data_IF_304336650939
#
_entry.id   IF_304336650939
#
_cell.length_a   1.000
_cell.length_b   1.000
_cell.length_c   1.000
_cell.angle_alpha   90.00
_cell.angle_beta   90.00
_cell.angle_gamma   90.00
#
_symmetry.space_group_name_H-M   'P 1'
#
loop_
_entity.id
_entity.type
_entity.pdbx_description
1 polymer ?
#
# COMPACT_ATOMS: atom_id res chain seq x y z
N UNK A 1 -26.80 -6.84 36.43
CA UNK A 1 -26.09 -6.57 34.93
C UNK A 1 -24.55 -6.63 34.90
N UNK A 2 -24.13 -7.31 34.09
CA UNK A 2 -22.59 -7.25 34.21
C UNK A 2 -22.11 -6.67 33.27
N UNK A 3 -21.59 -5.17 33.13
CA UNK A 3 -20.93 -4.33 32.17
C UNK A 3 -19.92 -5.24 31.04
N UNK A 4 -19.95 -5.66 29.69
CA UNK A 4 -19.62 -5.96 28.94
C UNK A 4 -18.78 -4.87 28.78
N UNK A 5 -17.66 -4.79 29.26
CA UNK A 5 -16.17 -4.01 29.07
C UNK A 5 -15.51 -4.44 27.72
N UNK A 6 -15.62 -3.55 27.11
CA UNK A 6 -15.03 -3.93 25.43
C UNK A 6 -13.14 -3.65 25.87
N UNK A 7 -13.23 -3.94 24.88
CA UNK A 7 -11.41 -3.67 24.93
C UNK A 7 -11.36 -2.37 25.04
N UNK A 8 -10.27 -1.73 25.92
CA UNK A 8 -10.34 -0.28 26.25
C UNK A 8 -9.74 0.59 25.31
N UNK A 9 -8.63 -0.35 24.11
CA UNK A 9 -8.43 0.45 23.12
C UNK A 9 -9.26 0.11 21.64
N UNK A 10 -10.24 -0.16 21.60
CA UNK A 10 -10.98 -0.59 20.68
C UNK A 10 -10.73 0.52 19.85
N UNK A 11 -11.22 1.96 20.52
CA UNK A 11 -11.33 3.25 19.81
C UNK A 11 -10.11 3.31 18.62
N UNK A 12 -8.78 2.74 19.39
CA UNK A 12 -7.65 3.40 18.22
C UNK A 12 -7.38 1.89 17.53
N UNK A 13 -7.52 0.72 17.77
CA UNK A 13 -8.08 -0.22 16.92
C UNK A 13 -8.37 0.26 15.77
N UNK A 14 -9.42 0.67 15.72
CA UNK A 14 -10.43 1.02 14.77
C UNK A 14 -10.34 2.03 13.89
N UNK A 15 -9.20 3.28 14.62
CA UNK A 15 -8.42 4.48 14.39
C UNK A 15 -7.09 3.73 13.31
N UNK A 16 -6.50 2.79 13.49
CA UNK A 16 -5.28 2.57 12.97
C UNK A 16 -5.54 1.33 11.83
N UNK A 17 -7.02 0.60 12.06
CA UNK A 17 -7.28 -0.30 10.53
C UNK A 17 -7.73 0.64 9.62
N UNK A 18 -8.79 1.59 9.84
CA UNK A 18 -9.11 2.79 8.93
C UNK A 18 -7.63 3.72 8.40
N UNK A 19 -6.65 3.75 8.87
CA UNK A 19 -5.48 4.43 8.30
C UNK A 19 -4.58 3.53 7.34
N UNK A 20 -4.70 1.71 7.68
CA UNK A 20 -4.15 0.47 6.99
C UNK A 20 -5.38 1.55 5.95
N UNK A 21 -6.42 0.67 5.84
CA UNK A 21 -7.29 0.88 5.07
C UNK A 21 -7.40 1.92 3.72
N UNK A 22 -6.85 3.57 4.40
CA UNK A 22 -6.32 4.43 3.41
C UNK A 22 -5.28 4.44 2.59
N UNK A 23 -4.08 4.19 3.56
CA UNK A 23 -2.71 3.79 2.87
C UNK A 23 -2.68 2.92 1.90
N UNK A 24 -3.50 1.83 1.89
CA UNK A 24 -3.77 0.86 1.04
C UNK A 24 -4.32 1.06 -0.29
N UNK A 25 -5.69 2.14 -0.21
CA UNK A 25 -5.83 2.32 -1.09
C UNK A 25 -5.26 3.90 -2.40
N UNK A 26 -4.46 4.75 -1.15
CA UNK A 26 -3.15 5.36 -1.50
C UNK A 26 -2.24 5.03 -2.28
N UNK A 27 -1.59 3.81 -1.57
CA UNK A 27 -0.89 3.07 -2.44
C UNK A 27 -0.75 2.11 -3.52
N UNK A 28 -1.78 1.86 -3.79
CA UNK A 28 -2.82 1.39 -5.07
C UNK A 28 -2.87 2.11 -6.38
N UNK A 29 -3.56 3.75 -5.53
CA UNK A 29 -3.19 4.72 -6.89
C UNK A 29 -1.96 4.77 -7.27
N UNK A 30 -0.69 5.06 -6.59
CA UNK A 30 0.37 5.46 -6.81
C UNK A 30 1.20 4.32 -7.37
N UNK A 31 0.61 2.84 -7.51
CA UNK A 31 1.27 1.60 -8.16
C UNK A 31 0.59 1.85 -9.46
N UNK A 32 -0.81 2.67 -10.10
CA UNK A 32 -1.11 2.43 -11.36
C UNK A 32 -0.23 3.94 -11.53
N UNK A 33 -0.63 4.72 -10.93
CA UNK A 33 0.29 6.15 -11.60
C UNK A 33 1.71 5.64 -12.17
N UNK A 34 2.65 4.78 -11.57
CA UNK A 34 3.72 4.51 -11.41
C UNK A 34 3.56 3.61 -12.81
N UNK A 35 2.77 2.49 -12.89
CA UNK A 35 2.81 1.74 -14.29
C UNK A 35 2.46 3.12 -15.23
N UNK A 36 1.25 3.13 -15.19
CA UNK A 36 1.27 4.33 -16.27
C UNK A 36 2.26 5.26 -16.98
N UNK A 37 3.33 5.90 -16.04
CA UNK A 37 4.60 6.45 -16.32
C UNK A 37 5.71 5.24 -17.03
N UNK A 38 5.65 4.56 -16.58
CA UNK A 38 6.88 3.32 -17.10
C UNK A 38 6.17 3.10 -18.72
N UNK A 39 4.88 2.95 -18.84
CA UNK A 39 4.19 2.35 -20.08
C UNK A 39 4.26 3.85 -20.98
N UNK A 40 4.21 5.15 -20.48
CA UNK A 40 4.28 6.03 -21.20
C UNK A 40 6.20 6.26 -21.57
N UNK A 41 6.97 6.07 -20.93
CA UNK A 41 7.62 6.03 -20.85
C UNK A 41 8.86 4.93 -22.45
N UNK A 42 8.34 3.83 -22.20
CA UNK A 42 8.45 2.70 -23.24
C UNK A 42 7.99 3.27 -24.38
N UNK A 43 6.66 3.57 -24.50
CA UNK A 43 6.37 4.23 -25.85
C UNK A 43 7.26 4.52 -26.08
N UNK A 44 7.43 5.72 -25.78
CA UNK A 44 8.49 7.18 -26.19
C UNK A 44 9.61 6.55 -26.60
N UNK A 45 10.09 5.41 -25.79
CA UNK A 45 11.59 4.84 -26.47
C UNK A 45 11.05 4.25 -27.49
N UNK A 46 9.96 3.60 -27.81
CA UNK A 46 9.52 3.35 -29.14
C UNK A 46 9.27 3.81 -30.34
N UNK A 47 8.95 5.14 -30.25
CA UNK A 47 8.75 5.98 -30.33
C UNK A 47 10.65 6.57 -31.39
N UNK A 48 10.88 6.88 -30.33
CA UNK A 48 12.65 7.05 -30.50
C UNK A 48 12.99 6.27 -31.64
N UNK A 49 12.95 4.79 -31.01
CA UNK A 49 13.83 3.83 -32.18
C UNK A 49 13.13 4.09 -33.76
N UNK A 50 11.70 3.81 -33.77
CA UNK A 50 11.04 3.79 -35.10
C UNK A 50 11.83 5.32 -36.15
N UNK A 51 11.80 6.24 -35.40
CA UNK A 51 12.16 7.92 -35.88
C UNK A 51 13.60 7.73 -36.25
N UNK A 52 14.75 6.84 -35.22
CA UNK A 52 16.03 6.83 -35.99
C UNK A 52 15.93 6.00 -37.13
N UNK A 53 14.92 4.87 -37.35
CA UNK A 53 15.12 3.69 -38.52
C UNK A 53 15.03 5.12 -39.81
N UNK A 54 13.73 5.63 -39.68
CA UNK A 54 12.86 6.21 -40.38
C UNK A 54 14.46 7.47 -40.95
N UNK A 55 15.15 8.07 -39.86
CA UNK A 55 16.61 9.25 -40.01
C UNK A 55 17.36 8.27 -40.87
N UNK A 56 17.75 6.80 -40.74
CA UNK A 56 18.43 6.14 -41.44
C UNK A 56 18.27 5.73 -43.11
N UNK A 57 16.67 6.07 -43.29
CA UNK A 57 16.47 5.31 -44.61
C UNK A 57 16.73 6.84 -45.53
N UNK A 58 16.12 8.26 -44.42
CA UNK A 58 16.71 9.31 -45.17
C UNK A 58 17.77 9.46 -45.62
N UNK A 59 18.88 9.11 -44.79
CA UNK A 59 20.25 9.31 -45.19
C UNK A 59 20.96 8.13 -46.07
N UNK A 60 19.80 7.28 -46.25
CA UNK A 60 20.05 6.31 -47.55
C UNK A 60 19.80 7.05 -48.73
N UNK A 61 18.87 7.31 -49.18
CA UNK A 61 18.28 7.90 -50.55
C UNK A 61 19.23 8.29 -51.24
N UNK A 62 19.52 8.33 -52.31
CA UNK A 62 20.41 9.01 -53.59
C UNK A 62 20.24 10.33 -53.98
N UNK A 63 19.24 10.96 -53.48
CA UNK A 63 18.64 12.33 -52.89
C UNK A 63 18.77 12.98 -51.77
N UNK A 64 19.60 13.24 -51.33
CA UNK A 64 20.07 13.39 -49.73
C UNK A 64 19.12 14.89 -49.93
N UNK A 65 17.92 14.83 -49.31
CA UNK A 65 17.32 16.18 -48.81
C UNK A 65 17.67 16.34 -47.49
N UNK A 66 18.79 17.16 -47.29
CA UNK A 66 19.16 17.94 -45.90
C UNK A 66 18.05 18.63 -45.04
N UNK A 67 17.26 19.09 -45.72
CA UNK A 67 15.87 19.56 -45.00
C UNK A 67 14.98 18.62 -44.24
N UNK A 68 15.25 17.76 -44.86
CA UNK A 68 13.58 16.66 -44.48
C UNK A 68 14.75 15.72 -43.09
N UNK A 69 16.36 15.59 -43.27
CA UNK A 69 17.26 15.15 -42.31
C UNK A 69 17.17 15.93 -41.09
N UNK A 70 17.12 17.11 -41.54
CA UNK A 70 17.66 18.45 -39.79
C UNK A 70 16.37 18.61 -39.43
N UNK A 71 15.25 18.51 -40.18
CA UNK A 71 13.49 18.04 -39.37
C UNK A 71 13.91 16.69 -38.44
N UNK A 72 13.94 15.85 -38.95
CA UNK A 72 13.80 14.44 -38.47
C UNK A 72 15.03 14.14 -37.53
N UNK A 73 15.82 15.23 -37.25
CA UNK A 73 17.24 15.13 -36.33
C UNK A 73 16.64 15.82 -35.00
N UNK A 74 15.94 17.18 -35.31
CA UNK A 74 15.13 18.08 -34.08
C UNK A 74 14.30 17.02 -33.68
N UNK A 75 13.34 16.56 -34.23
CA UNK A 75 12.15 15.61 -34.09
C UNK A 75 12.54 14.79 -32.86
N UNK A 76 13.72 14.01 -33.12
CA UNK A 76 14.23 12.70 -32.40
C UNK A 76 15.02 13.52 -31.22
N UNK A 77 15.64 14.87 -31.30
CA UNK A 77 16.24 15.44 -30.15
C UNK A 77 14.70 15.68 -28.86
N UNK A 78 13.45 16.67 -29.63
CA UNK A 78 12.90 16.54 -28.85
C UNK A 78 11.84 15.38 -27.85
N UNK A 79 12.12 14.45 -28.51
CA UNK A 79 11.36 13.21 -27.90
C UNK A 79 12.79 12.39 -26.83
N UNK A 80 13.86 12.31 -27.59
CA UNK A 80 14.97 12.07 -26.08
C UNK A 80 14.76 13.53 -24.70
N UNK A 81 14.15 14.77 -25.50
CA UNK A 81 13.69 15.52 -24.02
C UNK A 81 12.67 14.93 -23.47
N UNK A 82 11.80 14.85 -23.78
CA UNK A 82 10.32 14.22 -23.39
C UNK A 82 10.81 12.45 -23.12
N UNK A 83 11.87 12.26 -22.84
CA UNK A 83 12.05 10.80 -22.30
C UNK A 83 12.77 10.63 -21.24
N UNK A 84 13.68 12.48 -21.30
CA UNK A 84 14.63 12.64 -19.83
C UNK A 84 13.91 12.95 -18.83
N UNK A 85 12.43 13.68 -19.37
CA UNK A 85 11.48 14.00 -18.49
C UNK A 85 10.61 13.15 -17.92
N UNK A 86 9.89 12.44 -18.48
CA UNK A 86 9.47 11.29 -18.34
C UNK A 86 10.39 10.03 -17.33
N UNK A 87 11.26 9.69 -17.44
CA UNK A 87 12.37 9.09 -16.76
C UNK A 87 12.30 10.11 -15.10
N UNK A 88 12.45 10.98 -15.18
CA UNK A 88 12.78 11.81 -13.82
C UNK A 88 11.53 11.50 -13.03
N UNK A 89 10.24 11.65 -13.89
CA UNK A 89 8.94 11.25 -13.58
C UNK A 89 8.50 9.89 -12.81
N UNK A 90 9.09 9.28 -13.48
CA UNK A 90 9.27 7.71 -13.12
C UNK A 90 9.73 7.50 -11.64
N UNK A 91 11.51 8.15 -11.65
CA UNK A 91 11.87 7.92 -10.27
C UNK A 91 11.23 8.91 -9.73
N UNK A 92 10.50 10.08 -9.69
CA UNK A 92 9.73 10.96 -8.33
C UNK A 92 9.01 9.69 -8.11
N UNK A 93 7.52 9.15 -8.93
CA UNK A 93 6.87 8.06 -8.31
C UNK A 93 6.61 6.82 -7.74
N UNK A 94 8.14 6.68 -7.94
CA UNK A 94 8.43 5.02 -7.46
C UNK A 94 9.34 5.64 -5.81
N UNK A 95 9.91 7.14 -5.75
CA UNK A 95 10.13 6.95 -4.31
C UNK A 95 9.03 7.55 -3.67
N UNK A 96 8.15 8.28 -3.97
CA UNK A 96 6.81 7.99 -3.06
C UNK A 96 5.80 6.50 -2.96
N UNK A 97 6.17 5.77 -4.10
CA UNK A 97 5.73 4.39 -3.99
C UNK A 97 6.45 3.48 -2.56
N UNK A 98 7.74 3.82 -2.88
CA UNK A 98 8.59 3.17 -1.29
C UNK A 98 8.46 3.78 -0.21
N UNK A 99 8.06 5.05 -0.35
CA UNK A 99 8.04 5.95 1.23
C UNK A 99 6.45 5.26 1.81
N UNK A 100 5.53 5.03 0.43
CA UNK A 100 4.28 5.25 1.11
C UNK A 100 4.47 3.52 1.96
N UNK A 101 4.87 2.56 1.05
CA UNK A 101 5.03 1.15 1.41
C UNK A 101 5.52 1.05 2.84
N UNK A 102 6.54 1.67 2.90
CA UNK A 102 7.05 1.78 4.50
C UNK A 102 6.38 2.24 5.64
N UNK A 103 5.61 3.34 5.18
CA UNK A 103 4.51 3.76 6.25
C UNK A 103 3.10 3.05 6.45
N UNK A 104 2.94 2.13 5.00
CA UNK A 104 2.24 1.21 5.52
C UNK A 104 2.58 -0.17 6.32
N UNK A 105 3.71 -0.32 5.68
CA UNK A 105 4.25 -1.85 6.22
C UNK A 105 4.12 -1.48 8.05
N UNK A 106 4.68 0.10 8.47
CA UNK A 106 4.90 0.59 10.10
C UNK A 106 3.22 0.35 10.45
N UNK A 107 2.46 1.06 9.71
CA UNK A 107 1.12 0.73 10.19
C UNK A 107 0.41 -0.24 10.35
N UNK A 108 0.72 -1.24 9.66
CA UNK A 108 -0.08 -2.59 9.86
C UNK A 108 0.73 -3.50 11.02
N UNK A 109 2.25 -2.67 10.91
CA UNK A 109 2.94 -3.41 12.67
C UNK A 109 2.13 -3.14 13.61
N UNK A 110 1.81 -1.82 13.69
CA UNK A 110 1.15 -1.12 14.85
C UNK A 110 -0.47 -1.99 14.78
N UNK A 111 -0.98 -1.71 14.28
CA UNK A 111 -2.71 -2.38 13.91
C UNK A 111 -2.19 -3.67 14.35
N UNK A 112 -1.48 -4.75 13.98
CA UNK A 112 -1.51 -5.79 14.39
C UNK A 112 -0.61 -6.00 15.92
N UNK A 113 0.16 -5.13 16.31
CA UNK A 113 0.35 -5.37 17.79
C UNK A 113 -0.91 -4.76 18.66
N UNK A 114 -1.71 -4.21 18.44
CA UNK A 114 -2.99 -3.62 19.28
C UNK A 114 -4.07 -4.91 19.06
N UNK A 115 -4.20 -5.91 17.48
CA UNK A 115 -5.14 -6.87 17.51
C UNK A 115 -4.55 -8.04 18.88
N UNK A 116 -3.41 -7.96 18.74
CA UNK A 116 -2.56 -9.14 19.73
C UNK A 116 -2.86 -8.61 21.07
N UNK A 117 -2.79 -7.71 21.15
CA UNK A 117 -3.04 -7.29 22.79
C UNK A 117 -4.78 -7.41 23.13
N UNK A 118 -5.70 -7.34 22.18
CA UNK A 118 -7.16 -7.63 21.98
C UNK A 118 -7.16 -8.83 22.35
N UNK A 119 -6.88 -9.49 21.88
CA UNK A 119 -6.94 -11.26 21.99
C UNK A 119 -6.59 -11.27 23.06
N UNK A 120 -5.29 -10.86 23.71
CA UNK A 120 -5.13 -11.23 25.03
C UNK A 120 -5.74 -10.41 25.91
N UNK A 121 -6.68 -9.59 25.99
CA UNK A 121 -7.52 -9.24 27.03
C UNK A 121 -9.02 -9.72 27.05
N UNK A 122 -8.88 -10.30 26.25
CA UNK A 122 -10.27 -11.12 25.75
C UNK A 122 -10.07 -12.61 26.61
N UNK A 123 -8.98 -13.40 26.26
CA UNK A 123 -8.58 -14.46 26.64
C UNK A 123 -8.87 -14.22 28.29
N UNK A 124 -7.84 -13.13 28.83
CA UNK A 124 -7.81 -13.20 29.98
C UNK A 124 -8.73 -12.76 31.04
N UNK A 125 -9.78 -11.88 30.29
CA UNK A 125 -10.98 -12.05 30.47
C UNK A 125 -12.03 -13.08 30.83
N UNK A 126 -12.10 -14.09 29.67
CA UNK A 126 -12.86 -15.53 29.70
C UNK A 126 -12.29 -16.25 31.11
N UNK A 127 -11.27 -15.99 31.22
CA UNK A 127 -10.34 -16.93 32.37
C UNK A 127 -10.87 -15.78 33.72
N UNK A 128 -11.04 -14.94 34.19
CA UNK A 128 -11.68 -14.07 35.31
C UNK A 128 -13.05 -14.60 35.50
N UNK A 129 -14.07 -14.51 34.28
CA UNK A 129 -15.20 -15.03 34.06
C UNK A 129 -15.39 -16.37 34.91
N UNK A 130 -14.76 -17.15 34.09
CA UNK A 130 -14.63 -18.53 34.38
C UNK A 130 -14.58 -18.93 35.96
N UNK A 131 -13.25 -18.23 35.98
CA UNK A 131 -12.93 -18.51 37.83
C UNK A 131 -13.87 -17.49 38.79
N UNK A 132 -14.85 -16.82 38.48
CA UNK A 132 -15.75 -16.09 39.22
C UNK A 132 -17.16 -17.25 39.18
N UNK A 133 -17.44 -17.57 37.67
CA UNK A 133 -18.35 -18.75 37.93
C UNK A 133 -18.09 -20.46 38.68
N UNK A 134 -16.98 -20.81 38.99
CA UNK A 134 -16.25 -21.55 39.34
C UNK A 134 -16.76 -21.44 40.83
N UNK A 135 -16.57 -20.01 40.84
CA UNK A 135 -16.31 -19.59 42.25
C UNK A 135 -17.86 -19.54 43.07
N UNK A 136 -18.49 -19.08 42.12
CA UNK A 136 -20.24 -19.02 42.91
C UNK A 136 -20.81 -20.39 43.02
N UNK A 137 -20.31 -21.21 41.80
CA UNK A 137 -21.09 -22.77 41.88
C UNK A 137 -20.63 -23.13 43.10
N UNK A 138 -19.28 -22.99 43.70
CA UNK A 138 -18.64 -23.46 44.39
C UNK A 138 -19.56 -23.23 46.07
N UNK A 139 -19.77 -21.63 45.93
CA UNK A 139 -20.49 -21.33 47.15
C UNK A 139 -21.93 -21.51 47.54
N UNK A 140 -22.76 -21.86 45.99
CA UNK A 140 -24.12 -22.45 45.97
C UNK A 140 -24.12 -23.86 46.79
N UNK A 141 -23.00 -25.03 45.98
CA UNK A 141 -23.25 -26.20 46.45
C UNK A 141 -22.98 -25.97 47.92
N UNK A 142 -21.84 -25.23 48.55
CA UNK A 142 -21.35 -25.23 49.95
C UNK A 142 -23.16 -25.42 50.90
N UNK A 143 -23.51 -23.84 50.40
CA UNK A 143 -24.66 -23.14 50.87
C UNK A 143 -25.68 -24.19 50.61
N UNK A 144 -25.75 -25.33 49.67
CA UNK A 144 -26.76 -25.90 49.95
C UNK A 144 -26.92 -27.46 50.59
N UNK A 145 -25.55 -27.95 50.52
CA UNK A 145 -25.37 -29.60 51.95
C UNK A 145 -25.08 -28.62 52.75
N UNK A 146 -24.90 -27.10 53.40
CA UNK A 146 -25.20 -27.35 54.66
C UNK A 146 -26.65 -26.66 55.22
N UNK A 147 -27.57 -26.61 54.53
CA UNK A 147 -28.64 -26.54 54.38
C UNK A 147 -29.90 -28.11 54.64
N UNK A 148 -29.15 -29.21 54.32
CA UNK A 148 -29.82 -30.35 54.20
C UNK A 148 -28.91 -31.15 54.94
N UNK A 149 -28.05 -30.65 56.21
CA UNK A 149 -27.66 -31.21 57.78
C UNK A 149 -28.46 -30.51 58.34
#
# INVERSE_FOLDING_TARGET
MFSKKGFPLQSILKFKSNAVDTLEAEFGHLKVAHKNRVDTLQNLQQVKNQEMVVLQQLQQNDALDCGAIQRQQQYIKSIRTKIIQQVTLVEEVQLQLESKRQELAETMQDQKTLENLRDRYQTNQSQVMHRRETRTIDELVITRYGRER
#
